data_IF_400940835517
#
_entry.id   IF_400940835517
#
_cell.length_a   1.000
_cell.length_b   1.000
_cell.length_c   1.000
_cell.angle_alpha   90.00
_cell.angle_beta   90.00
_cell.angle_gamma   90.00
#
_symmetry.space_group_name_H-M   'P 1'
#
loop_
_entity.id
_entity.type
_entity.pdbx_description
1 polymer ?
#
# COMPACT_ATOMS: atom_id res chain seq x y z
N UNK A 1 6.17 1.55 10.47
CA UNK A 1 4.61 1.66 9.13
C UNK A 1 3.85 2.59 10.26
N UNK A 2 3.10 3.37 9.52
CA UNK A 2 2.25 4.55 9.64
C UNK A 2 0.84 4.40 9.18
N UNK A 3 -0.15 4.75 10.08
CA UNK A 3 -1.46 4.42 9.50
C UNK A 3 -1.96 5.43 8.68
N UNK A 4 -2.44 5.02 7.44
CA UNK A 4 -2.79 6.10 6.68
C UNK A 4 -4.77 6.49 6.92
N UNK A 5 -4.95 8.18 7.39
CA UNK A 5 -6.48 8.49 7.20
C UNK A 5 -7.34 8.13 6.12
N UNK A 6 -6.73 7.99 5.34
CA UNK A 6 -7.67 7.28 3.72
C UNK A 6 -8.72 6.24 4.32
N UNK A 7 -10.28 6.67 3.35
CA UNK A 7 -11.23 5.64 3.71
C UNK A 7 -10.30 4.59 2.33
N UNK A 8 -10.89 2.94 2.98
CA UNK A 8 -10.45 1.92 1.89
C UNK A 8 -11.56 1.17 2.55
N UNK A 9 -11.48 -0.11 1.08
CA UNK A 9 -12.54 -1.05 1.00
C UNK A 9 -13.07 -2.11 2.45
N UNK A 10 -11.67 -2.15 3.06
CA UNK A 10 -11.62 -2.10 4.57
C UNK A 10 -12.75 -2.52 5.47
N UNK A 11 -13.33 -1.35 5.31
CA UNK A 11 -14.27 -0.33 6.09
C UNK A 11 -15.30 -1.08 5.72
N UNK A 12 -16.12 -1.21 4.47
CA UNK A 12 -16.83 -2.06 4.02
C UNK A 12 -17.02 -3.37 4.22
N UNK A 13 -15.58 -3.72 4.03
CA UNK A 13 -15.37 -5.29 4.63
C UNK A 13 -15.28 -5.96 6.02
N UNK A 14 -15.00 -4.78 6.74
CA UNK A 14 -15.03 -5.32 7.89
C UNK A 14 -16.68 -5.19 8.64
N UNK A 15 -17.69 -4.82 8.02
CA UNK A 15 -19.00 -5.06 8.53
C UNK A 15 -19.32 -6.06 8.04
N UNK A 16 -18.81 -6.98 7.41
CA UNK A 16 -18.99 -8.22 6.99
C UNK A 16 -17.95 -9.35 8.02
N UNK A 17 -17.53 -9.03 9.04
CA UNK A 17 -16.95 -9.80 9.77
C UNK A 17 -15.46 -9.97 9.27
N UNK A 18 -14.72 -9.03 8.31
CA UNK A 18 -13.88 -9.75 7.54
C UNK A 18 -12.70 -8.53 8.13
N UNK A 19 -11.95 -9.17 8.97
CA UNK A 19 -10.31 -8.76 9.18
C UNK A 19 -9.46 -8.32 8.56
N UNK A 20 -9.20 -6.75 7.80
CA UNK A 20 -8.51 -6.54 6.22
C UNK A 20 -7.26 -5.68 7.53
N UNK A 21 -5.92 -5.73 6.38
CA UNK A 21 -4.97 -4.33 6.82
C UNK A 21 -4.85 -4.24 5.16
N UNK A 22 -4.56 -3.08 5.26
CA UNK A 22 -4.01 -1.68 4.10
C UNK A 22 -2.40 -1.72 4.07
N UNK A 23 -2.21 -2.49 3.17
CA UNK A 23 -0.45 -2.13 3.06
C UNK A 23 -0.17 -2.07 1.29
N UNK A 24 0.44 -0.88 1.38
CA UNK A 24 1.30 -0.24 0.23
C UNK A 24 2.57 -0.26 0.02
N UNK A 25 3.38 -1.39 -0.45
CA UNK A 25 4.91 -1.26 0.06
C UNK A 25 5.76 -0.78 -1.45
N UNK A 26 5.66 0.39 -1.13
CA UNK A 26 6.12 1.64 -1.63
C UNK A 26 7.57 1.72 -1.02
N UNK A 27 9.04 1.74 -1.49
CA UNK A 27 10.28 1.99 -1.39
C UNK A 27 10.63 3.59 -2.05
N UNK A 28 10.24 4.67 -1.09
CA UNK A 28 10.19 5.50 -1.50
C UNK A 28 11.67 6.93 -1.31
N UNK A 29 12.06 7.47 -2.08
CA UNK A 29 12.95 8.65 -1.75
C UNK A 29 12.37 8.98 -0.22
N UNK A 30 14.15 9.64 0.06
CA UNK A 30 13.92 9.94 1.90
C UNK A 30 12.94 11.30 1.75
N UNK A 31 13.43 12.14 0.13
CA UNK A 31 13.41 13.37 0.82
C UNK A 31 11.83 13.59 -0.46
N UNK A 32 11.33 12.86 -0.57
CA UNK A 32 9.87 12.44 -1.38
C UNK A 32 8.56 12.88 -0.13
N UNK A 33 8.42 14.07 -0.63
CA UNK A 33 6.73 14.52 0.36
C UNK A 33 5.72 13.87 0.07
N UNK A 34 5.79 12.64 0.16
CA UNK A 34 4.33 11.71 -0.49
C UNK A 34 3.39 12.02 0.22
N UNK A 35 2.90 12.15 1.44
CA UNK A 35 1.50 12.21 1.99
C UNK A 35 0.67 13.42 1.32
N UNK A 36 1.49 14.55 0.92
CA UNK A 36 0.26 15.26 0.06
C UNK A 36 -0.35 15.25 -1.42
N UNK A 37 0.09 14.11 -2.00
CA UNK A 37 0.27 13.76 -3.06
C UNK A 37 -0.37 12.60 -3.21
N UNK A 38 -1.36 12.52 -2.16
CA UNK A 38 -2.84 11.46 -2.37
C UNK A 38 -3.50 12.58 -2.75
N UNK A 39 -4.08 11.89 -4.25
CA UNK A 39 -5.39 13.00 -4.57
C UNK A 39 -4.88 14.07 -5.15
N UNK A 40 -3.50 14.54 -5.33
CA UNK A 40 -2.97 15.97 -5.41
C UNK A 40 -2.70 15.69 -7.21
N UNK A 41 -2.64 16.95 -8.22
CA UNK A 41 -2.63 16.79 -9.29
C UNK A 41 -1.67 16.82 -9.68
N UNK A 42 -0.14 16.37 -9.13
CA UNK A 42 0.88 15.98 -9.52
C UNK A 42 1.27 14.23 -8.42
N UNK A 43 0.36 13.56 -8.71
CA UNK A 43 0.32 12.50 -8.05
C UNK A 43 0.95 11.51 -8.54
N UNK A 44 2.39 11.00 -8.24
CA UNK A 44 3.26 9.97 -9.13
C UNK A 44 3.78 9.55 -8.10
N UNK A 45 4.85 8.43 -8.48
CA UNK A 45 5.77 7.70 -7.59
C UNK A 45 6.79 7.23 -8.46
N UNK A 46 8.14 7.18 -8.57
CA UNK A 46 9.08 6.72 -8.75
C UNK A 46 8.50 4.97 -9.28
N UNK A 47 8.85 4.99 -10.26
CA UNK A 47 9.09 3.26 -10.95
C UNK A 47 9.73 2.47 -10.89
N UNK A 48 11.06 2.34 -9.85
CA UNK A 48 11.72 1.72 -9.21
C UNK A 48 11.04 1.30 -7.93
N UNK A 49 10.33 2.17 -7.12
CA UNK A 49 9.04 2.00 -6.02
C UNK A 49 7.80 1.11 -6.58
N UNK A 50 7.36 1.50 -7.42
CA UNK A 50 6.10 0.14 -8.02
C UNK A 50 6.78 -1.11 -8.79
N UNK A 51 7.93 -1.70 -8.88
CA UNK A 51 9.28 -2.52 -9.26
C UNK A 51 8.99 -3.51 -7.82
N UNK A 52 9.71 -2.71 -6.99
CA UNK A 52 9.76 -3.39 -5.74
C UNK A 52 8.57 -3.42 -4.57
N UNK A 53 7.66 -2.69 -4.87
CA UNK A 53 6.52 -2.94 -4.39
C UNK A 53 5.64 -4.45 -5.05
N UNK A 54 5.68 -4.35 -6.63
CA UNK A 54 5.38 -5.34 -7.20
C UNK A 54 6.23 -6.40 -6.55
N UNK A 55 7.42 -6.80 -6.43
CA UNK A 55 8.31 -7.76 -5.93
C UNK A 55 7.78 -8.45 -4.56
N UNK A 56 7.87 -6.78 -3.87
CA UNK A 56 7.71 -7.64 -2.04
C UNK A 56 5.72 -7.99 -2.15
N UNK A 57 4.78 -8.18 -2.92
CA UNK A 57 3.46 -7.99 -2.73
C UNK A 57 3.27 -9.69 -3.50
N UNK A 58 4.56 -10.11 -4.83
CA UNK A 58 4.23 -11.04 -4.93
C UNK A 58 5.11 -12.40 -3.91
N UNK A 59 6.03 -11.48 -3.45
CA UNK A 59 6.45 -12.83 -2.45
C UNK A 59 5.23 -13.35 -1.32
N UNK A 60 4.54 -12.18 -0.58
CA UNK A 60 3.88 -11.98 0.57
C UNK A 60 2.82 -12.92 -0.04
N UNK A 61 2.45 -13.00 -1.25
CA UNK A 61 1.33 -13.95 -1.74
C UNK A 61 1.78 -15.37 -1.51
N UNK A 62 3.20 -15.26 -2.26
CA UNK A 62 3.37 -16.60 -2.54
C UNK A 62 4.38 -17.27 -1.05
N UNK A 63 4.40 -16.24 -0.23
CA UNK A 63 4.64 -17.12 1.48
C UNK A 63 3.03 -17.56 2.02
N UNK A 64 2.17 -16.75 1.71
CA UNK A 64 0.67 -17.06 2.40
C UNK A 64 0.24 -18.35 2.26
N UNK A 65 0.55 -18.45 0.72
CA UNK A 65 -0.12 -19.82 0.29
C UNK A 65 0.68 -21.19 0.79
N UNK A 66 1.53 -21.10 1.33
CA UNK A 66 2.57 -22.31 2.23
C UNK A 66 2.19 -23.21 3.45
N UNK A 67 0.65 -22.53 4.07
CA UNK A 67 0.16 -23.53 4.93
C UNK A 67 -0.01 -24.91 4.45
#
# INVERSE_FOLDING_TARGET
>A
PYCLSGGTDNKALSTLGIAGYGFAPLQLPADLDFAPMFHGINERVPTAALEFGATVLHRFIQLSGRE
#
